data_IF_884260803046
#
_entry.id   IF_884260803046
#
_cell.length_a   1.000
_cell.length_b   1.000
_cell.length_c   1.000
_cell.angle_alpha   90.00
_cell.angle_beta   90.00
_cell.angle_gamma   90.00
#
_symmetry.space_group_name_H-M   'P 1'
#
loop_
_entity.id
_entity.type
_entity.pdbx_description
1 polymer ?
#
# COMPACT_ATOMS: atom_id res chain seq x y z
N UNK A 1 -4.33 -6.85 -16.02
CA UNK A 1 -4.26 -8.73 -15.11
C UNK A 1 -3.72 -8.51 -13.97
N UNK A 2 -3.92 -9.40 -13.08
CA UNK A 2 -3.44 -9.14 -11.53
C UNK A 2 -2.69 -10.75 -11.40
N UNK A 3 -1.03 -10.81 -11.30
CA UNK A 3 -0.32 -12.06 -11.48
C UNK A 3 -0.03 -12.54 -10.06
N UNK A 4 0.19 -11.52 -8.86
CA UNK A 4 0.51 -12.22 -7.91
C UNK A 4 0.01 -10.54 -6.84
N UNK A 5 -0.11 -10.94 -5.45
CA UNK A 5 -0.69 -10.16 -4.46
C UNK A 5 0.47 -10.71 -3.25
N UNK A 6 1.71 -9.41 -2.97
CA UNK A 6 2.02 -9.91 -1.80
C UNK A 6 1.08 -9.32 -0.53
N UNK A 7 1.45 -9.68 0.86
CA UNK A 7 0.89 -9.19 2.23
C UNK A 7 1.31 -8.76 3.48
N UNK A 8 1.96 -7.79 3.60
CA UNK A 8 2.49 -7.76 4.94
C UNK A 8 1.77 -8.04 6.33
N UNK A 9 1.94 -8.49 7.30
CA UNK A 9 1.22 -8.56 8.82
C UNK A 9 2.43 -7.77 9.49
N UNK A 10 1.56 -7.02 10.43
CA UNK A 10 2.34 -6.42 11.55
C UNK A 10 1.22 -5.85 12.17
N UNK A 11 1.55 -5.41 13.65
CA UNK A 11 1.06 -4.25 14.55
C UNK A 11 0.24 -2.95 13.89
N UNK A 12 1.07 -2.67 12.88
CA UNK A 12 0.95 -1.37 12.74
C UNK A 12 1.06 -1.15 10.69
N UNK A 13 0.36 -0.05 10.49
CA UNK A 13 0.63 -0.14 8.89
C UNK A 13 1.53 0.03 8.34
N UNK A 14 2.38 0.58 8.83
CA UNK A 14 4.08 1.05 8.51
C UNK A 14 4.74 -0.26 8.23
N UNK A 15 4.78 -0.90 8.98
CA UNK A 15 5.66 -2.30 9.36
C UNK A 15 4.96 -3.35 8.26
N UNK A 16 3.67 -3.05 8.34
CA UNK A 16 2.69 -3.97 7.33
C UNK A 16 3.06 -4.02 5.38
N UNK A 17 3.36 -2.28 5.63
CA UNK A 17 3.50 -2.01 3.96
C UNK A 17 4.79 -2.37 4.18
N UNK A 18 6.12 -1.63 4.72
CA UNK A 18 7.51 -2.71 4.20
C UNK A 18 7.68 -4.40 4.52
N UNK A 19 7.00 -4.77 5.29
CA UNK A 19 6.88 -6.41 4.73
C UNK A 19 6.38 -6.55 3.31
N UNK A 20 5.19 -5.83 2.96
CA UNK A 20 4.53 -6.29 1.77
C UNK A 20 5.45 -5.65 0.65
N UNK A 21 5.98 -4.75 0.81
CA UNK A 21 7.00 -4.37 -0.36
C UNK A 21 8.52 -4.72 -0.36
N UNK A 22 8.98 -4.72 0.72
CA UNK A 22 10.12 -6.13 0.90
C UNK A 22 9.80 -6.90 -0.30
N UNK A 23 8.82 -7.83 0.41
CA UNK A 23 8.11 -9.31 -0.38
C UNK A 23 7.93 -8.90 -2.09
N UNK A 24 7.47 -7.89 -2.66
CA UNK A 24 6.88 -7.33 -4.08
C UNK A 24 8.26 -7.55 -4.20
N UNK A 25 9.69 -6.26 -3.78
CA UNK A 25 10.66 -5.90 -4.37
C UNK A 25 11.67 -7.28 -4.41
N UNK A 26 10.92 -8.68 -3.59
CA UNK A 26 11.81 -9.68 -4.37
C UNK A 26 11.43 -10.45 -5.39
N UNK A 27 10.36 -10.39 -6.04
CA UNK A 27 10.24 -10.76 -7.26
C UNK A 27 10.93 -10.19 -8.74
N UNK A 28 10.92 -11.33 -9.00
CA UNK A 28 12.21 -11.04 -10.33
C UNK A 28 11.14 -11.18 -11.96
N UNK A 29 11.83 -10.32 -12.52
CA UNK A 29 11.39 -10.20 -14.00
C UNK A 29 10.32 -9.11 -14.87
N UNK A 30 10.23 -9.12 -15.73
CA UNK A 30 8.81 -7.93 -16.41
C UNK A 30 7.77 -7.81 -15.66
N UNK A 31 7.99 -7.27 -14.43
CA UNK A 31 6.66 -6.82 -13.09
C UNK A 31 6.64 -5.31 -12.96
N UNK A 32 5.45 -5.01 -12.54
CA UNK A 32 5.14 -3.53 -12.20
C UNK A 32 4.26 -3.90 -11.13
N UNK A 33 4.55 -3.16 -10.14
CA UNK A 33 3.70 -2.61 -8.70
C UNK A 33 3.14 -0.87 -8.57
N UNK A 34 3.17 -0.79 -7.19
CA UNK A 34 2.75 0.35 -6.70
C UNK A 34 3.75 0.48 -5.57
N UNK A 35 4.39 1.36 -5.34
CA UNK A 35 4.98 1.52 -4.10
C UNK A 35 4.32 2.54 -2.88
N UNK A 36 3.42 2.79 -3.37
CA UNK A 36 2.60 4.02 -2.64
C UNK A 36 0.98 3.27 -1.88
N UNK A 37 1.15 1.85 -1.67
CA UNK A 37 0.38 1.17 -1.09
C UNK A 37 0.32 0.60 0.65
N UNK A 38 -0.20 1.59 1.24
CA UNK A 38 -0.71 1.67 2.75
C UNK A 38 0.59 2.78 3.17
N UNK A 39 1.07 3.76 2.45
CA UNK A 39 1.98 4.75 3.08
C UNK A 39 0.87 5.59 3.68
N UNK A 40 1.69 6.41 4.77
CA UNK A 40 0.98 7.24 5.38
C UNK A 40 0.19 8.29 4.39
N UNK A 41 1.26 9.27 3.47
CA UNK A 41 0.40 10.27 2.41
C UNK A 41 -0.86 9.60 1.79
N UNK A 42 -0.57 8.76 1.42
CA UNK A 42 -1.99 7.69 0.56
C UNK A 42 -2.88 7.69 1.59
N UNK A 43 -2.82 7.25 2.50
CA UNK A 43 -3.51 7.07 3.89
C UNK A 43 -4.26 8.24 3.89
N UNK A 44 -3.29 9.18 4.77
CA UNK A 44 -4.02 10.53 4.92
C UNK A 44 -4.71 11.47 3.41
N UNK A 45 -4.38 11.21 2.38
CA UNK A 45 -4.59 11.92 1.32
C UNK A 45 -6.46 10.67 0.78
N UNK A 46 -6.38 9.62 1.01
CA UNK A 46 -7.65 9.63 0.93
C UNK A 46 -8.94 9.45 2.40
N UNK A 47 -8.08 9.89 3.68
CA UNK A 47 -8.98 10.28 4.61
C UNK A 47 -9.76 11.81 4.57
N UNK A 48 -8.74 12.64 3.79
CA UNK A 48 -9.10 14.21 3.35
C UNK A 48 -9.69 13.95 2.42
N UNK A 49 -9.74 12.89 1.46
CA UNK A 49 -10.81 12.32 -0.06
C UNK A 49 -11.96 12.53 0.91
N UNK A 50 -12.73 11.16 1.52
CA UNK A 50 -13.77 11.07 2.14
C UNK A 50 -14.44 11.91 3.68
N UNK A 51 -13.34 12.91 3.98
CA UNK A 51 -13.85 14.28 4.90
C UNK A 51 -14.52 15.20 4.13
N UNK A 52 -13.88 15.33 2.66
CA UNK A 52 -14.72 16.45 1.20
C UNK A 52 -15.96 15.95 0.91
N UNK A 53 -15.69 14.20 0.61
CA UNK A 53 -17.10 13.88 0.22
C UNK A 53 -18.15 14.00 1.53
N UNK A 54 -17.62 13.83 2.69
CA UNK A 54 -18.95 13.40 3.43
C UNK A 54 -19.30 14.90 4.44
N UNK A 55 -18.66 16.00 3.75
CA UNK A 55 -18.87 17.62 4.20
C UNK A 55 -18.38 17.77 5.58
N UNK A 56 -17.45 17.12 6.30
CA UNK A 56 -16.21 16.88 7.03
C UNK A 56 -15.20 17.54 7.06
#
# INVERSE_FOLDING_TARGET
SRGIACLGIADNLEEAERVAEEATKSVKGKVFHREDIGTQELIEKRIEHMKKILGK
#
